data_IF_207062014000
#
_entry.id   IF_207062014000
#
_cell.length_a   1.000
_cell.length_b   1.000
_cell.length_c   1.000
_cell.angle_alpha   90.00
_cell.angle_beta   90.00
_cell.angle_gamma   90.00
#
_symmetry.space_group_name_H-M   'P 1'
#
loop_
_entity.id
_entity.type
_entity.pdbx_description
1 polymer ?
#
# COMPACT_ATOMS: atom_id res chain seq x y z
N UNK A 1 44.25 -28.79 -1.18
CA UNK A 1 42.99 -28.36 -0.87
C UNK A 1 41.91 -29.24 -0.66
N UNK A 2 41.51 -29.81 0.28
CA UNK A 2 40.55 -31.29 0.21
C UNK A 2 39.57 -30.30 -0.18
N UNK A 3 38.48 -30.68 -0.89
CA UNK A 3 36.80 -29.73 -1.44
C UNK A 3 36.31 -31.24 -0.77
N UNK A 4 35.86 -31.49 0.29
CA UNK A 4 34.79 -32.84 0.65
C UNK A 4 33.89 -31.71 1.62
N UNK A 5 32.86 -31.44 1.30
CA UNK A 5 31.63 -31.57 1.56
C UNK A 5 31.38 -32.11 2.71
N UNK A 6 30.45 -31.66 3.98
CA UNK A 6 29.48 -32.87 4.74
C UNK A 6 28.37 -33.35 4.35
N UNK A 7 27.98 -33.96 3.19
CA UNK A 7 26.47 -34.46 2.97
C UNK A 7 25.68 -33.60 4.03
N UNK A 8 25.66 -34.85 4.70
CA UNK A 8 24.54 -34.52 5.90
C UNK A 8 24.43 -33.09 6.55
N UNK A 9 25.31 -32.67 6.83
CA UNK A 9 24.99 -30.99 7.20
C UNK A 9 24.97 -29.95 6.21
N UNK A 10 25.36 -30.21 4.98
CA UNK A 10 24.81 -29.42 3.95
C UNK A 10 22.93 -29.63 3.47
N UNK A 11 22.66 -31.04 3.65
CA UNK A 11 21.37 -31.34 3.54
C UNK A 11 20.54 -30.75 4.41
N UNK A 12 20.98 -30.74 5.75
CA UNK A 12 20.25 -30.29 6.75
C UNK A 12 19.69 -29.16 6.87
N UNK A 13 20.90 -27.84 6.13
CA UNK A 13 21.19 -26.83 6.10
C UNK A 13 20.29 -26.31 5.04
N UNK A 14 20.46 -27.17 4.04
CA UNK A 14 19.48 -26.45 2.92
C UNK A 14 17.89 -26.69 2.67
N UNK A 15 17.95 -27.68 4.08
CA UNK A 15 15.60 -28.22 4.02
C UNK A 15 15.68 -27.34 4.77
N UNK A 16 16.39 -26.38 5.90
CA UNK A 16 15.65 -25.58 6.58
C UNK A 16 16.07 -24.72 5.91
N UNK A 17 16.40 -23.73 4.99
CA UNK A 17 16.69 -22.78 4.51
C UNK A 17 15.04 -23.21 3.58
N UNK A 18 15.26 -24.25 2.46
CA UNK A 18 14.40 -24.18 1.68
C UNK A 18 12.85 -24.30 2.57
N UNK A 19 12.28 -24.91 3.52
CA UNK A 19 11.75 -24.63 4.37
C UNK A 19 11.21 -23.26 4.83
N UNK A 20 12.32 -22.48 5.37
CA UNK A 20 11.97 -20.90 5.67
C UNK A 20 11.52 -20.31 4.36
N UNK A 21 11.90 -20.59 3.38
CA UNK A 21 11.65 -19.56 2.10
C UNK A 21 10.06 -20.49 1.26
N UNK A 22 9.87 -21.45 1.76
CA UNK A 22 8.55 -21.62 1.35
C UNK A 22 7.58 -21.20 2.32
N UNK A 23 7.99 -21.19 3.71
CA UNK A 23 6.96 -20.62 4.42
C UNK A 23 6.30 -19.33 4.53
N UNK A 24 7.58 -18.37 4.41
CA UNK A 24 7.76 -17.26 4.20
C UNK A 24 7.36 -16.72 2.71
N UNK A 25 7.00 -17.40 1.49
CA UNK A 25 7.09 -17.07 0.49
C UNK A 25 4.82 -17.45 0.46
N UNK A 26 4.55 -18.57 1.14
CA UNK A 26 3.53 -18.49 1.22
C UNK A 26 2.79 -18.04 2.21
N UNK A 27 3.20 -16.64 3.35
CA UNK A 27 2.89 -16.24 4.24
C UNK A 27 2.59 -14.91 3.10
N UNK A 28 3.44 -14.56 2.55
CA UNK A 28 3.28 -13.83 1.45
C UNK A 28 2.03 -13.94 0.41
N UNK A 29 1.98 -15.03 -0.02
CA UNK A 29 0.85 -15.46 -1.03
C UNK A 29 -0.81 -16.00 -0.74
N UNK A 30 -0.85 -16.18 0.60
CA UNK A 30 -2.06 -16.67 1.01
C UNK A 30 -2.98 -15.73 0.96
N UNK A 31 -2.81 -14.88 1.24
CA UNK A 31 -3.68 -13.40 0.97
C UNK A 31 -3.58 -12.88 -0.09
N UNK A 32 -4.69 -13.07 -0.81
CA UNK A 32 -4.66 -12.23 -2.05
C UNK A 32 -4.53 -10.54 -1.61
N UNK A 33 -3.46 -9.87 -0.95
CA UNK A 33 -3.19 -9.05 -0.70
C UNK A 33 -3.22 -7.54 -2.44
N UNK A 34 -4.04 -7.14 -2.42
CA UNK A 34 -3.95 -5.48 -3.00
C UNK A 34 -2.51 -5.18 -2.97
N UNK A 35 -1.73 -4.80 -3.62
CA UNK A 35 -0.31 -4.06 -2.99
C UNK A 35 -0.65 -2.70 -2.29
N UNK A 36 -1.81 -2.62 -2.09
CA UNK A 36 -2.42 -1.86 -1.01
C UNK A 36 -1.80 -2.12 0.56
N UNK A 37 -2.36 -3.52 0.74
CA UNK A 37 -2.17 -4.48 1.88
C UNK A 37 -1.09 -4.66 1.87
N UNK A 38 -0.08 -4.67 1.23
CA UNK A 38 1.22 -5.49 0.96
C UNK A 38 2.31 -3.62 2.21
N UNK A 39 1.91 -2.79 1.89
CA UNK A 39 1.91 -1.28 2.77
C UNK A 39 1.88 -1.38 4.07
N UNK A 40 2.97 -1.11 5.16
CA UNK A 40 2.53 -0.93 6.59
C UNK A 40 2.04 -0.18 6.99
N UNK A 41 0.83 -0.43 8.06
CA UNK A 41 -0.45 0.11 8.71
C UNK A 41 -0.31 2.25 8.46
N UNK A 42 1.12 2.08 9.15
CA UNK A 42 1.38 3.79 9.14
C UNK A 42 1.20 4.64 7.68
N UNK A 43 1.68 3.56 6.50
CA UNK A 43 1.67 4.00 5.15
C UNK A 43 -0.16 4.19 4.37
N UNK A 44 -0.55 2.95 4.85
CA UNK A 44 -2.12 2.83 4.21
C UNK A 44 -2.88 4.14 4.13
N UNK A 45 -3.28 4.38 2.71
CA UNK A 45 -4.53 5.18 2.76
C UNK A 45 -5.43 4.74 2.24
N UNK A 46 -6.56 5.15 2.62
CA UNK A 46 -7.83 4.45 2.15
C UNK A 46 -8.65 5.11 0.70
N UNK A 47 -7.95 5.72 0.10
CA UNK A 47 -7.98 6.81 -1.57
C UNK A 47 -7.09 6.56 -2.50
N UNK A 48 -6.77 5.24 -2.01
CA UNK A 48 -5.20 4.92 -3.11
C UNK A 48 -5.72 3.71 -4.22
N UNK A 49 -7.12 4.04 -4.37
CA UNK A 49 -8.03 3.62 -5.68
C UNK A 49 -8.38 4.00 -6.50
N UNK A 50 -8.31 5.25 -6.02
CA UNK A 50 -9.23 6.65 -6.57
C UNK A 50 -8.04 7.37 -7.18
N UNK A 51 -6.59 7.70 -6.64
CA UNK A 51 -5.91 8.52 -6.82
C UNK A 51 -4.55 8.07 -7.05
N UNK A 52 -3.90 7.43 -8.07
CA UNK A 52 -2.70 7.06 -7.65
C UNK A 52 -1.29 7.75 -6.75
N UNK A 53 -1.43 9.21 -6.82
CA UNK A 53 -0.18 9.53 -6.27
C UNK A 53 -0.79 9.42 -4.54
N UNK A 54 -1.80 8.70 -4.29
CA UNK A 54 -1.62 8.24 -2.44
C UNK A 54 -0.72 6.92 -2.29
N UNK A 55 -0.35 6.64 -3.30
CA UNK A 55 0.66 5.49 -3.01
C UNK A 55 2.28 5.86 -3.23
N UNK A 56 3.38 5.34 -2.49
CA UNK A 56 4.57 5.66 -3.04
C UNK A 56 5.16 5.35 -4.54
N UNK A 57 5.85 6.92 -4.64
CA UNK A 57 6.03 6.53 -6.32
C UNK A 57 6.91 4.99 -7.04
N UNK A 58 7.20 4.41 -6.50
CA UNK A 58 7.84 3.42 -7.01
C UNK A 58 6.29 2.03 -7.41
N UNK A 59 5.30 2.49 -6.69
CA UNK A 59 4.29 1.40 -6.57
C UNK A 59 3.14 1.76 -7.35
N UNK A 60 3.05 3.23 -8.08
CA UNK A 60 2.26 3.70 -8.83
C UNK A 60 1.72 3.36 -10.15
N UNK A 61 3.00 2.44 -10.43
CA UNK A 61 2.93 1.55 -12.11
C UNK A 61 1.75 0.85 -12.00
N UNK A 62 2.30 -0.20 -11.04
CA UNK A 62 1.05 -1.44 -10.28
C UNK A 62 -0.04 -1.26 -10.27
N UNK A 63 -0.52 0.39 -9.38
CA UNK A 63 -1.49 0.54 -8.84
C UNK A 63 -2.27 0.85 -9.87
N UNK A 64 -1.72 1.97 -11.34
CA UNK A 64 -2.64 2.07 -12.37
C UNK A 64 -2.97 1.04 -12.96
N UNK A 65 -2.09 0.04 -13.41
CA UNK A 65 -2.44 -1.42 -13.78
C UNK A 65 -3.69 -2.03 -13.51
N UNK A 66 -3.53 -1.95 -12.24
CA UNK A 66 -5.04 -2.80 -11.10
C UNK A 66 -6.17 -1.55 -11.70
N UNK A 67 -6.39 -0.37 -11.39
CA UNK A 67 -7.26 0.68 -11.67
C UNK A 67 -7.86 0.76 -12.89
N UNK A 68 -7.49 0.39 -14.41
CA UNK A 68 -7.88 0.27 -15.14
C UNK A 68 -9.05 -0.53 -15.38
N UNK A 69 -9.01 -1.50 -14.67
CA UNK A 69 -10.12 -2.53 -14.79
C UNK A 69 -11.42 -1.80 -13.89
N UNK A 70 -11.62 -0.61 -12.84
CA UNK A 70 -12.48 -0.19 -12.26
C UNK A 70 -13.61 1.48 -12.37
N UNK A 71 -12.58 1.86 -13.24
CA UNK A 71 -13.18 3.02 -13.37
C UNK A 71 -14.42 3.72 -13.36
N UNK A 72 -15.33 4.30 -12.25
CA UNK A 72 -16.20 5.07 -12.26
C UNK A 72 -16.30 6.24 -11.42
N UNK A 73 -16.14 7.51 -12.37
CA UNK A 73 -15.57 8.96 -11.70
C UNK A 73 -16.50 8.88 -11.14
N UNK A 74 -16.93 9.56 -9.83
CA UNK A 74 -17.70 10.23 -9.21
C UNK A 74 -17.92 11.30 -9.39
N UNK A 75 -18.64 12.55 -10.44
CA UNK A 75 -18.66 13.64 -10.44
C UNK A 75 -19.01 14.57 -8.83
N UNK A 76 -18.46 15.36 -7.99
CA UNK A 76 -18.23 16.19 -7.19
C UNK A 76 -18.58 17.72 -7.26
N UNK A 77 -19.28 18.54 -6.72
CA UNK A 77 -19.36 19.50 -6.99
C UNK A 77 -17.80 20.08 -6.12
N UNK A 78 -17.50 21.24 -6.96
CA UNK A 78 -16.04 21.98 -6.39
C UNK A 78 -16.47 22.88 -5.25
N UNK A 79 -15.75 23.12 -4.87
CA UNK A 79 -15.97 24.29 -3.05
C UNK A 79 -15.32 25.44 -3.69
N UNK A 80 -16.37 26.56 -3.17
CA UNK A 80 -16.53 28.01 -3.00
C UNK A 80 -15.21 28.38 -3.33
N UNK A 81 -15.02 29.45 -3.99
CA UNK A 81 -13.33 30.49 -4.26
C UNK A 81 -12.74 30.79 -3.41
N UNK A 82 -13.32 31.47 -2.33
CA UNK A 82 -12.58 31.94 -1.03
C UNK A 82 -13.07 31.30 0.01
N UNK A 83 -12.43 30.31 0.55
CA UNK A 83 -12.28 29.01 1.67
C UNK A 83 -11.67 30.10 2.82
N UNK A 84 -10.99 30.98 3.06
CA UNK A 84 -11.00 32.35 4.07
C UNK A 84 -12.03 32.98 4.41
N UNK A 85 -12.84 33.71 3.17
CA UNK A 85 -13.84 34.15 3.36
C UNK A 85 -14.99 33.60 4.39
N UNK A 86 -15.52 32.38 3.92
CA UNK A 86 -15.84 31.36 4.52
C UNK A 86 -15.65 31.42 6.42
N UNK A 87 -14.31 30.95 6.45
CA UNK A 87 -14.15 30.56 7.74
C UNK A 87 -14.03 31.81 8.38
N UNK A 88 -13.80 32.70 7.92
CA UNK A 88 -13.99 34.21 8.52
C UNK A 88 -15.41 34.99 9.14
N UNK A 89 -16.38 34.03 8.14
CA UNK A 89 -17.70 34.36 8.30
C UNK A 89 -18.40 33.57 9.43
N UNK A 90 -17.90 32.47 9.78
CA UNK A 90 -18.09 31.48 10.72
C UNK A 90 -17.72 31.72 12.18
N UNK A 91 -16.57 32.74 12.30
CA UNK A 91 -15.88 33.04 13.52
C UNK A 91 -16.22 34.10 13.76
N UNK A 92 -17.13 34.93 12.93
CA UNK A 92 -17.89 36.20 13.46
C UNK A 92 -19.31 35.37 13.64
N UNK A 93 -20.15 34.51 13.51
CA UNK A 93 -21.26 33.76 13.48
C UNK A 93 -20.73 33.53 15.20
N UNK A 94 -20.13 32.55 15.48
CA UNK A 94 -19.62 31.50 16.95
C UNK A 94 -19.02 32.55 17.71
N UNK A 95 -18.53 33.61 17.47
CA UNK A 95 -18.13 34.94 18.40
C UNK A 95 -19.30 35.73 18.79
N UNK A 96 -19.94 36.47 18.00
CA UNK A 96 -21.32 37.49 18.85
C UNK A 96 -22.54 36.88 18.05
N UNK A 97 -22.78 35.80 18.10
CA UNK A 97 -24.42 35.20 17.90
C UNK A 97 -24.29 34.31 19.60
#
# INVERSE_FOLDING_TARGET
>A
MDHSVNVLQFADARASEIGTLMYETSKLSKKKKTYFQRLPNHMRRRGASQNPKRVPRKLRESNQAQAVKTLQKKIHKKKPKDLQKEYAGEINLVIFG
#
